data_IF_157178256369
#
_entry.id   IF_157178256369
#
_cell.length_a   1.000
_cell.length_b   1.000
_cell.length_c   1.000
_cell.angle_alpha   90.00
_cell.angle_beta   90.00
_cell.angle_gamma   90.00
#
_symmetry.space_group_name_H-M   'P 1'
#
loop_
_entity.id
_entity.type
_entity.pdbx_description
1 polymer ?
#
# COMPACT_ATOMS: atom_id res chain seq x y z
N UNK A 1 35.14 1.73 -17.86
CA UNK A 1 33.66 3.28 -17.91
C UNK A 1 32.69 2.97 -16.62
N UNK A 2 33.34 3.20 -15.76
CA UNK A 2 32.45 3.67 -14.64
C UNK A 2 31.73 5.01 -14.59
N UNK A 3 30.31 5.05 -15.13
CA UNK A 3 29.43 6.01 -15.21
C UNK A 3 29.26 6.61 -13.53
N UNK A 4 29.91 7.25 -12.67
CA UNK A 4 29.06 8.00 -11.50
C UNK A 4 28.38 9.08 -12.18
N UNK A 5 26.86 8.13 -11.69
CA UNK A 5 26.26 9.72 -11.98
C UNK A 5 26.07 10.43 -10.49
N UNK A 6 26.70 11.63 -11.19
CA UNK A 6 26.83 12.71 -10.11
C UNK A 6 25.27 12.72 -9.82
N UNK A 7 24.23 12.52 -9.26
CA UNK A 7 22.95 12.92 -8.14
C UNK A 7 23.06 14.50 -8.87
N UNK A 8 22.27 15.19 -9.42
CA UNK A 8 22.14 16.67 -9.21
C UNK A 8 21.67 17.00 -7.74
N UNK A 9 22.28 18.09 -7.00
CA UNK A 9 21.51 18.31 -5.82
C UNK A 9 20.81 19.10 -5.73
N UNK A 10 19.85 19.73 -7.34
CA UNK A 10 19.20 20.61 -7.39
C UNK A 10 17.72 19.95 -8.03
N UNK A 11 17.62 18.57 -8.11
CA UNK A 11 15.88 17.91 -8.21
C UNK A 11 15.12 18.62 -7.25
N UNK A 12 14.35 19.55 -7.23
CA UNK A 12 13.59 19.82 -6.39
C UNK A 12 12.17 19.29 -6.49
N UNK A 13 12.60 18.12 -5.61
CA UNK A 13 11.30 16.89 -5.68
C UNK A 13 10.09 17.81 -4.99
N UNK A 14 9.22 18.68 -5.53
CA UNK A 14 7.67 19.28 -5.01
C UNK A 14 7.41 18.26 -4.74
N UNK A 15 7.54 17.52 -3.13
CA UNK A 15 6.95 16.74 -2.37
C UNK A 15 5.29 16.94 -2.48
N UNK A 16 4.31 15.52 -3.01
CA UNK A 16 3.24 15.94 -3.41
C UNK A 16 1.98 16.53 -2.23
N UNK A 17 1.33 17.42 -2.22
CA UNK A 17 0.57 18.40 -1.42
C UNK A 17 -0.11 18.18 -0.30
N UNK A 18 -0.30 16.77 -0.51
CA UNK A 18 -1.27 15.53 -0.10
C UNK A 18 0.12 15.09 1.33
N UNK A 19 1.31 15.28 1.31
CA UNK A 19 2.57 14.27 1.76
C UNK A 19 3.52 15.54 2.76
N UNK A 20 2.71 17.08 2.35
CA UNK A 20 3.56 18.03 3.36
C UNK A 20 2.78 17.99 4.58
N UNK A 21 3.96 17.79 5.17
CA UNK A 21 3.88 18.17 7.15
C UNK A 21 2.94 18.62 7.58
N UNK A 22 2.39 19.72 7.05
CA UNK A 22 1.46 20.69 7.50
C UNK A 22 0.18 20.64 7.28
N UNK A 23 -0.51 19.88 6.11
CA UNK A 23 -1.52 19.29 6.23
C UNK A 23 -1.92 17.80 6.60
N UNK A 24 -0.58 17.39 7.28
CA UNK A 24 -1.23 16.18 8.12
C UNK A 24 -0.76 16.57 9.49
N UNK A 25 -0.55 17.50 9.70
CA UNK A 25 -0.83 17.76 11.16
C UNK A 25 -2.09 18.76 11.58
N UNK A 26 -2.10 19.37 10.52
CA UNK A 26 -3.67 20.47 10.27
C UNK A 26 -4.66 18.87 10.63
N UNK A 27 -5.30 18.16 10.19
CA UNK A 27 -5.83 16.67 9.64
C UNK A 27 -5.89 16.27 10.84
N UNK A 28 -4.32 15.98 11.38
CA UNK A 28 -4.45 15.44 12.83
C UNK A 28 -5.02 16.35 14.45
N UNK A 29 -4.97 17.67 14.09
CA UNK A 29 -5.26 18.75 15.01
C UNK A 29 -6.52 18.67 15.26
N UNK A 30 -7.39 18.83 13.83
CA UNK A 30 -8.96 18.83 13.65
C UNK A 30 -9.22 17.73 14.24
N UNK A 31 -8.53 16.84 14.08
CA UNK A 31 -9.63 15.06 14.45
C UNK A 31 -8.84 15.00 16.47
N UNK A 32 -8.07 15.36 16.72
CA UNK A 32 -7.78 15.76 18.09
C UNK A 32 -8.68 16.56 19.01
N UNK A 33 -9.39 18.02 18.23
CA UNK A 33 -9.59 18.95 19.08
C UNK A 33 -11.47 18.22 18.69
N UNK A 34 -11.43 17.06 18.07
CA UNK A 34 -13.19 16.45 17.80
C UNK A 34 -13.12 15.47 19.04
N UNK A 35 -11.42 14.92 18.96
CA UNK A 35 -11.83 13.57 20.13
C UNK A 35 -11.63 14.27 21.70
N UNK A 36 -10.75 15.29 21.67
CA UNK A 36 -10.52 15.64 23.55
C UNK A 36 -11.83 16.08 23.67
N UNK A 37 -12.87 16.32 22.97
CA UNK A 37 -15.04 16.50 23.59
C UNK A 37 -15.27 15.49 23.87
N UNK A 38 -14.34 14.17 23.99
CA UNK A 38 -15.57 12.70 24.27
C UNK A 38 -14.92 12.17 25.83
N UNK A 39 -15.40 11.92 26.61
CA UNK A 39 -15.57 11.17 27.84
C UNK A 39 -13.91 10.33 27.93
N UNK A 40 -13.75 9.58 26.56
CA UNK A 40 -12.53 8.87 26.88
C UNK A 40 -11.68 9.37 25.71
N UNK A 41 -10.89 10.18 25.69
CA UNK A 41 -10.09 10.57 24.62
C UNK A 41 -9.07 9.62 24.72
N UNK A 42 -9.34 9.33 22.39
CA UNK A 42 -7.78 7.91 22.37
C UNK A 42 -6.89 8.55 21.26
N UNK A 43 -5.59 8.75 21.54
CA UNK A 43 -4.79 9.10 20.22
C UNK A 43 -5.13 7.79 19.33
N UNK A 44 -5.26 6.58 19.10
CA UNK A 44 -5.14 5.77 18.68
C UNK A 44 -6.52 6.05 17.47
N UNK A 45 -7.83 6.23 18.22
CA UNK A 45 -8.89 6.53 17.24
C UNK A 45 -8.88 8.05 16.61
N UNK A 46 -8.23 8.76 17.09
CA UNK A 46 -7.96 10.47 16.24
C UNK A 46 -6.96 10.00 15.06
N UNK A 47 -6.10 9.57 15.27
CA UNK A 47 -5.02 9.22 14.09
C UNK A 47 -5.92 7.90 12.88
N UNK A 48 -6.89 7.01 13.69
CA UNK A 48 -7.74 6.48 12.86
C UNK A 48 -8.73 7.07 11.81
N UNK A 49 -9.11 8.30 12.68
CA UNK A 49 -9.92 8.80 12.07
C UNK A 49 -9.63 9.94 11.01
N UNK A 50 -8.33 10.24 10.77
CA UNK A 50 -7.35 11.21 9.79
C UNK A 50 -6.64 10.20 8.81
N UNK A 51 -6.14 8.83 9.09
CA UNK A 51 -5.71 7.95 8.40
C UNK A 51 -5.92 7.12 7.95
N UNK A 52 -7.29 6.67 8.37
CA UNK A 52 -7.27 4.92 8.72
C UNK A 52 -8.14 4.72 7.26
N UNK A 53 -8.86 5.38 6.43
CA UNK A 53 -9.48 5.50 5.08
C UNK A 53 -8.06 5.09 4.31
N UNK A 54 -6.96 5.78 4.30
CA UNK A 54 -5.52 5.29 3.43
C UNK A 54 -4.97 3.79 3.76
N UNK A 55 -4.72 3.69 4.76
CA UNK A 55 -4.31 2.11 5.80
C UNK A 55 -5.54 0.89 5.29
N UNK A 56 -6.74 1.34 5.42
CA UNK A 56 -8.05 0.44 4.65
C UNK A 56 -8.10 -0.16 2.82
N UNK A 57 -7.43 1.30 2.30
CA UNK A 57 -7.47 0.52 0.67
C UNK A 57 -5.38 -0.01 0.72
N UNK A 58 -5.19 0.08 1.59
CA UNK A 58 -3.96 -0.28 1.41
C UNK A 58 -4.02 -2.47 1.91
N UNK A 59 -4.82 -2.36 3.23
CA UNK A 59 -5.45 -3.34 3.50
C UNK A 59 -6.08 -4.30 2.34
N UNK A 60 -7.14 -3.55 1.64
CA UNK A 60 -7.88 -4.44 0.54
C UNK A 60 -6.64 -5.17 -0.28
N UNK A 61 -5.75 -4.24 -1.31
CA UNK A 61 -4.71 -4.55 -1.82
C UNK A 61 -4.21 -5.97 -1.30
N UNK A 62 -3.56 -5.73 -0.20
CA UNK A 62 -3.13 -6.80 0.82
C UNK A 62 -3.82 -8.37 0.33
N UNK A 63 -5.20 -7.83 0.82
CA UNK A 63 -6.01 -9.00 0.41
C UNK A 63 -6.30 -9.74 -0.69
N UNK A 64 -6.29 -8.69 -1.81
CA UNK A 64 -6.79 -9.03 -3.30
C UNK A 64 -5.47 -9.84 -3.77
N UNK A 65 -4.11 -9.47 -3.32
CA UNK A 65 -2.68 -9.88 -3.45
C UNK A 65 -2.95 -11.45 -2.53
N UNK A 66 -3.00 -11.63 -1.18
CA UNK A 66 -3.37 -13.01 -0.75
C UNK A 66 -4.25 -14.23 -1.13
N UNK A 67 -5.76 -13.22 -1.64
CA UNK A 67 -6.87 -14.36 -2.90
C UNK A 67 -5.67 -14.72 -3.71
N UNK A 68 -5.18 -14.08 -4.67
CA UNK A 68 -4.70 -14.61 -5.87
C UNK A 68 -3.63 -15.06 -5.88
N UNK A 69 -2.23 -15.42 -4.65
CA UNK A 69 -1.32 -16.12 -4.69
C UNK A 69 -1.86 -17.91 -3.75
N UNK A 70 -2.99 -17.65 -3.26
CA UNK A 70 -3.52 -18.40 -2.41
C UNK A 70 -4.70 -19.39 -3.63
N UNK A 71 -5.35 -18.96 -4.12
CA UNK A 71 -6.33 -18.97 -4.90
C UNK A 71 -5.46 -20.22 -6.24
N UNK A 72 -4.33 -19.02 -6.64
CA UNK A 72 -3.32 -20.15 -7.67
C UNK A 72 -2.89 -20.95 -7.57
N UNK A 73 -2.22 -21.11 -6.08
CA UNK A 73 -1.62 -22.30 -5.76
C UNK A 73 -2.32 -23.76 -6.02
N UNK A 74 -4.06 -23.03 -5.07
CA UNK A 74 -5.06 -23.85 -4.47
C UNK A 74 -5.21 -24.48 -5.98
N UNK A 75 -5.47 -23.48 -7.11
CA UNK A 75 -5.89 -23.74 -8.65
C UNK A 75 -5.01 -24.65 -9.16
N UNK A 76 -3.89 -24.24 -9.12
CA UNK A 76 -2.85 -25.52 -9.74
C UNK A 76 -2.24 -26.49 -8.93
N UNK A 77 -2.39 -26.50 -7.75
CA UNK A 77 -2.28 -27.93 -7.09
C UNK A 77 -3.50 -28.90 -7.58
N UNK A 78 -4.84 -28.65 -7.77
CA UNK A 78 -5.82 -29.21 -7.79
C UNK A 78 -5.55 -29.71 -9.58
N UNK A 79 -4.81 -28.77 -10.59
CA UNK A 79 -5.00 -29.08 -11.68
C UNK A 79 -3.88 -30.08 -11.95
N UNK A 80 -2.65 -29.84 -10.90
CA UNK A 80 -1.18 -30.57 -11.42
C UNK A 80 -2.09 -32.26 -10.84
N UNK A 81 -2.79 -32.53 -9.89
CA UNK A 81 -3.45 -33.49 -9.69
C UNK A 81 -4.28 -34.69 -10.59
N UNK A 82 -4.84 -34.02 -11.22
CA UNK A 82 -5.80 -34.23 -11.99
C UNK A 82 -5.53 -34.76 -13.64
N UNK A 83 -4.05 -34.61 -13.70
CA UNK A 83 -2.89 -35.06 -14.85
C UNK A 83 -3.61 -34.95 -15.99
N UNK A 84 -4.36 -33.45 -16.23
CA UNK A 84 -4.68 -32.61 -17.56
C UNK A 84 -4.08 -31.65 -17.89
N UNK A 85 -3.07 -31.82 -19.02
CA UNK A 85 -1.92 -31.25 -19.24
C UNK A 85 -2.73 -31.03 -20.77
N UNK A 86 -3.26 -29.95 -21.00
CA UNK A 86 -2.86 -29.01 -22.28
C UNK A 86 -4.27 -28.17 -22.25
N UNK A 87 -4.78 -27.83 -21.86
CA UNK A 87 -4.96 -26.22 -21.94
C UNK A 87 -4.33 -24.70 -21.84
N UNK A 88 -4.11 -24.28 -22.95
CA UNK A 88 -3.39 -23.12 -22.84
C UNK A 88 -4.48 -21.78 -22.34
N UNK A 89 -5.64 -21.54 -22.05
CA UNK A 89 -6.64 -21.09 -21.31
C UNK A 89 -6.29 -20.88 -19.74
N UNK A 90 -5.88 -22.21 -19.41
CA UNK A 90 -5.86 -22.31 -17.98
C UNK A 90 -4.16 -21.20 -17.38
N UNK A 91 -3.33 -21.44 -18.72
CA UNK A 91 -1.89 -20.91 -18.59
C UNK A 91 -1.95 -19.22 -18.12
N UNK A 92 -3.34 -19.14 -19.43
CA UNK A 92 -3.55 -17.22 -19.55
C UNK A 92 -4.29 -17.05 -17.89
N UNK A 93 -5.18 -17.47 -17.51
CA UNK A 93 -5.96 -17.18 -15.80
C UNK A 93 -4.86 -17.34 -15.18
N UNK A 94 -3.89 -18.41 -15.06
CA UNK A 94 -2.62 -18.44 -13.81
C UNK A 94 -1.58 -16.93 -14.11
N UNK A 95 -1.28 -16.66 -15.71
CA UNK A 95 -0.81 -15.50 -15.93
C UNK A 95 -1.44 -13.98 -15.29
N UNK A 96 -2.42 -14.12 -15.98
CA UNK A 96 -3.46 -12.71 -15.35
C UNK A 96 -3.53 -12.99 -13.34
N UNK A 97 -3.71 -13.88 -13.01
CA UNK A 97 -3.46 -14.00 -11.68
C UNK A 97 -2.07 -13.42 -11.00
N UNK A 98 -0.92 -13.95 -12.03
CA UNK A 98 0.21 -13.68 -11.27
C UNK A 98 0.43 -12.22 -11.54
N UNK A 99 -0.05 -11.37 -13.24
CA UNK A 99 0.14 -9.78 -13.26
C UNK A 99 -0.19 -9.09 -12.26
N UNK A 100 -1.61 -9.55 -11.83
CA UNK A 100 -2.46 -8.92 -10.54
C UNK A 100 -1.80 -9.29 -9.66
N UNK A 101 -1.30 -10.12 -8.90
CA UNK A 101 -0.51 -9.73 -7.97
C UNK A 101 0.69 -9.22 -8.30
N UNK A 102 1.24 -9.34 -8.78
CA UNK A 102 2.38 -8.12 -9.12
C UNK A 102 2.18 -6.66 -8.84
N UNK A 103 1.31 -6.16 -9.85
CA UNK A 103 0.60 -5.01 -9.39
C UNK A 103 -0.10 -4.74 -7.98
N UNK A 104 -0.70 -5.47 -7.27
CA UNK A 104 -1.15 -5.28 -6.14
C UNK A 104 0.50 -5.04 -5.29
N UNK A 105 1.23 -6.19 -5.36
CA UNK A 105 2.48 -5.44 -4.53
C UNK A 105 3.02 -4.29 -4.53
N UNK A 106 3.27 -4.08 -6.12
CA UNK A 106 3.71 -2.47 -6.27
C UNK A 106 3.00 -1.50 -5.71
N UNK A 107 1.59 -0.83 -5.90
CA UNK A 107 0.73 -0.62 -5.12
C UNK A 107 1.07 -0.39 -3.64
N UNK A 108 1.00 -1.65 -3.10
CA UNK A 108 1.24 -1.73 -1.58
C UNK A 108 2.45 -1.11 -1.30
N UNK A 109 3.61 -1.39 -1.65
CA UNK A 109 4.62 -0.94 -1.65
C UNK A 109 4.95 0.74 -2.03
N UNK A 110 4.64 1.23 -2.48
CA UNK A 110 4.54 2.41 -2.85
C UNK A 110 3.44 3.26 -2.24
N UNK A 111 2.57 2.64 -1.88
CA UNK A 111 1.39 3.24 -0.60
C UNK A 111 1.55 3.32 0.59
N UNK A 112 2.78 1.74 1.01
CA UNK A 112 3.57 1.81 2.34
C UNK A 112 4.79 3.06 2.49
N UNK A 113 5.37 3.34 1.55
CA UNK A 113 6.41 4.25 1.35
C UNK A 113 5.85 5.86 1.37
N UNK A 114 5.07 6.02 0.78
CA UNK A 114 4.25 7.48 1.22
C UNK A 114 3.65 7.41 2.71
N UNK A 115 3.36 6.71 3.14
CA UNK A 115 2.41 6.57 4.42
C UNK A 115 4.13 6.42 5.68
N UNK A 116 5.09 5.96 5.14
CA UNK A 116 6.10 5.65 6.34
C UNK A 116 7.06 6.92 6.03
N UNK A 117 6.89 7.96 5.12
CA UNK A 117 7.62 9.23 5.23
C UNK A 117 6.35 10.28 5.75
N UNK A 118 5.32 10.06 5.53
CA UNK A 118 4.47 10.85 6.65
C UNK A 118 4.81 10.77 7.88
N UNK A 119 4.52 9.52 8.38
CA UNK A 119 4.76 9.23 10.14
C UNK A 119 6.66 9.74 10.11
N UNK A 120 7.46 9.63 9.71
CA UNK A 120 8.98 10.14 9.67
C UNK A 120 8.86 11.36 9.55
N UNK A 121 8.32 12.49 9.33
CA UNK A 121 8.14 13.88 8.79
C UNK A 121 7.85 14.16 10.10
N UNK A 122 6.92 13.75 10.99
CA UNK A 122 6.36 13.59 12.30
C UNK A 122 7.55 13.88 13.49
N UNK A 123 8.54 13.79 13.10
CA UNK A 123 9.38 13.24 13.92
C UNK A 123 11.31 14.33 14.59
N UNK A 124 10.70 15.07 13.32
CA UNK A 124 11.83 16.30 13.16
C UNK A 124 10.52 17.79 13.23
#
# INVERSE_FOLDING_TARGET
>A
FVFILKVPEDVIFTIEESCKAEVCSNALQSAWAKEESMTKPSMLRALWSAFGFRYMLLAVWKFVWALCTWGSAWFLLKKMMAMETRTMEWALVLLGASLMAAISIQCLYVGSFKVGLKGMSYRY
#
